data_IF_828320366691
#
_entry.id   IF_828320366691
#
_cell.length_a   1.000
_cell.length_b   1.000
_cell.length_c   1.000
_cell.angle_alpha   90.00
_cell.angle_beta   90.00
_cell.angle_gamma   90.00
#
_symmetry.space_group_name_H-M   'P 1'
#
loop_
_entity.id
_entity.type
_entity.pdbx_description
1 polymer ?
#
# COMPACT_ATOMS: atom_id res chain seq x y z
N UNK A 1 -20.04 10.37 -7.24
CA UNK A 1 -19.06 9.88 -5.99
C UNK A 1 -19.80 10.48 -4.63
N UNK A 2 -19.77 9.79 -3.90
CA UNK A 2 -20.72 9.57 -2.69
C UNK A 2 -19.65 10.67 -1.49
N UNK A 3 -19.84 12.05 -1.50
CA UNK A 3 -19.58 12.22 -0.43
C UNK A 3 -19.50 11.65 1.14
N UNK A 4 -18.00 11.39 1.63
CA UNK A 4 -17.98 10.70 2.46
C UNK A 4 -18.21 10.95 3.95
N UNK A 5 -18.90 10.43 4.61
CA UNK A 5 -20.04 10.69 5.65
C UNK A 5 -18.75 11.12 6.51
N UNK A 6 -19.29 12.33 7.35
CA UNK A 6 -18.26 13.41 8.33
C UNK A 6 -17.57 12.32 9.56
N UNK A 7 -18.73 11.19 9.66
CA UNK A 7 -18.15 10.09 10.48
C UNK A 7 -17.35 9.40 10.37
N UNK A 8 -16.76 8.94 8.74
CA UNK A 8 -15.38 8.61 8.38
C UNK A 8 -14.13 9.18 7.95
N UNK A 9 -13.89 10.05 8.57
CA UNK A 9 -12.52 11.55 8.80
C UNK A 9 -12.57 11.77 10.15
N UNK A 10 -11.34 11.88 10.35
CA UNK A 10 -10.89 12.00 11.85
C UNK A 10 -10.36 13.13 11.65
N UNK A 11 -10.22 14.48 13.01
CA UNK A 11 -10.00 15.32 13.08
C UNK A 11 -8.11 15.38 13.17
N UNK A 12 -7.54 15.74 12.14
CA UNK A 12 -6.30 15.78 11.77
C UNK A 12 -5.41 16.76 12.76
N UNK A 13 -5.77 18.00 12.66
CA UNK A 13 -5.18 19.09 13.55
C UNK A 13 -5.06 18.82 14.78
N UNK A 14 -6.09 17.81 15.75
CA UNK A 14 -5.95 17.50 16.99
C UNK A 14 -4.81 16.37 16.76
N UNK A 15 -5.18 15.50 15.73
CA UNK A 15 -3.93 14.25 16.15
C UNK A 15 -2.42 14.73 15.91
N UNK A 16 -2.45 15.86 14.78
CA UNK A 16 -0.83 16.45 15.27
C UNK A 16 -0.78 17.20 16.22
N UNK A 17 -1.36 17.75 16.92
CA UNK A 17 -0.99 18.18 18.27
C UNK A 17 -0.94 17.45 19.41
N UNK A 18 -1.34 15.91 19.37
CA UNK A 18 -1.11 14.71 20.05
C UNK A 18 0.22 14.31 19.65
N UNK A 19 0.78 14.35 18.04
CA UNK A 19 1.88 13.67 17.51
C UNK A 19 3.31 14.66 17.65
N UNK A 20 2.49 15.92 17.95
CA UNK A 20 3.78 16.36 18.02
C UNK A 20 4.65 16.68 19.70
N UNK A 21 3.90 16.09 20.65
CA UNK A 21 4.71 15.27 22.20
C UNK A 21 5.29 14.27 22.35
N UNK A 22 4.94 13.13 20.96
CA UNK A 22 5.72 11.84 21.19
C UNK A 22 6.23 11.17 20.32
N UNK A 23 6.02 12.11 18.56
CA UNK A 23 7.29 11.87 17.55
C UNK A 23 8.29 11.70 18.03
N UNK A 24 8.88 10.68 17.28
CA UNK A 24 10.22 10.51 17.07
C UNK A 24 10.86 10.78 15.59
N UNK A 25 11.86 11.21 15.40
CA UNK A 25 12.79 11.52 14.26
C UNK A 25 13.48 10.16 13.95
N UNK A 26 13.53 9.65 12.62
CA UNK A 26 14.36 7.97 12.78
C UNK A 26 15.25 8.00 11.29
N UNK A 27 16.81 7.88 11.44
CA UNK A 27 17.35 8.00 10.24
C UNK A 27 18.21 6.87 9.98
N UNK A 28 17.76 6.80 9.15
CA UNK A 28 18.19 5.78 7.88
C UNK A 28 19.90 5.05 8.43
N UNK A 29 20.11 3.93 8.08
CA UNK A 29 21.37 3.35 8.46
C UNK A 29 21.43 2.75 10.36
N UNK A 30 20.94 3.98 11.41
CA UNK A 30 20.61 4.14 12.16
C UNK A 30 19.40 3.31 12.92
N UNK A 31 18.93 3.73 12.46
CA UNK A 31 17.19 2.78 12.85
C UNK A 31 16.74 1.60 11.65
N UNK A 32 17.30 0.99 11.40
CA UNK A 32 17.30 -0.35 10.55
C UNK A 32 15.98 0.04 9.43
N UNK A 33 16.24 1.37 8.67
CA UNK A 33 15.28 1.80 7.66
C UNK A 33 16.10 1.61 6.49
N UNK A 34 15.79 1.17 5.18
CA UNK A 34 16.51 1.38 4.40
C UNK A 34 16.64 2.67 3.54
N UNK A 35 15.35 3.52 3.36
CA UNK A 35 15.57 4.69 3.07
C UNK A 35 14.11 5.21 3.36
N UNK A 36 13.94 7.08 3.59
CA UNK A 36 12.27 7.17 4.17
C UNK A 36 12.02 7.83 2.71
N UNK A 37 10.81 7.84 2.29
CA UNK A 37 10.08 8.76 1.27
C UNK A 37 10.14 10.34 1.60
N UNK A 38 10.25 10.74 0.42
CA UNK A 38 10.82 12.09 0.17
C UNK A 38 9.75 12.77 -1.05
N UNK A 39 8.26 12.10 -0.83
CA UNK A 39 6.88 12.72 -1.82
C UNK A 39 6.72 13.82 -0.57
N UNK A 40 6.10 14.64 -1.31
CA UNK A 40 5.30 15.52 -0.43
C UNK A 40 4.28 15.64 -0.44
N UNK A 41 3.28 14.65 -0.81
CA UNK A 41 2.00 13.95 -0.89
C UNK A 41 1.81 12.89 0.11
N UNK A 42 2.94 12.78 0.71
CA UNK A 42 2.84 11.59 1.69
C UNK A 42 3.24 12.05 3.12
N UNK A 43 2.27 12.39 3.98
CA UNK A 43 2.72 12.80 5.93
C UNK A 43 2.25 11.37 6.35
N UNK A 44 3.66 11.28 7.12
CA UNK A 44 3.71 9.92 8.43
C UNK A 44 4.87 10.73 9.23
N UNK A 45 4.49 9.76 10.61
CA UNK A 45 5.13 9.76 11.79
C UNK A 45 5.66 9.07 12.44
N UNK A 46 6.83 8.37 13.31
CA UNK A 46 6.70 7.76 14.11
C UNK A 46 6.64 8.06 15.31
N UNK A 47 6.03 7.04 15.69
CA UNK A 47 5.78 6.81 17.54
C UNK A 47 6.16 5.65 17.98
N UNK A 48 6.89 5.59 19.32
CA UNK A 48 7.65 4.73 20.01
C UNK A 48 5.91 4.22 20.69
N UNK A 49 6.15 3.04 20.93
CA UNK A 49 5.36 1.66 20.75
C UNK A 49 4.89 2.23 22.04
N UNK A 50 5.41 2.99 23.43
CA UNK A 50 4.85 3.32 24.45
C UNK A 50 3.87 4.66 24.75
N UNK A 51 3.76 5.33 23.36
CA UNK A 51 2.45 5.86 23.33
C UNK A 51 1.44 5.68 22.45
N UNK A 52 1.73 4.39 22.05
CA UNK A 52 0.69 3.82 21.41
C UNK A 52 -0.70 3.76 21.68
N UNK A 53 -0.99 3.76 22.80
CA UNK A 53 -2.61 3.78 23.82
C UNK A 53 -3.40 5.02 23.60
N UNK A 54 -2.13 5.88 23.09
CA UNK A 54 -2.79 7.29 22.94
C UNK A 54 -3.76 7.42 21.95
N UNK A 55 -3.24 6.60 20.83
CA UNK A 55 -4.07 6.34 19.76
C UNK A 55 -5.19 4.98 19.38
N UNK A 56 -5.25 4.33 20.61
CA UNK A 56 -6.14 3.07 20.46
C UNK A 56 -7.71 3.72 20.17
N UNK A 57 -8.06 5.29 20.55
CA UNK A 57 -9.70 5.91 19.59
C UNK A 57 -9.92 5.86 18.47
N UNK A 58 -8.48 5.78 17.92
CA UNK A 58 -8.62 5.65 16.35
C UNK A 58 -8.57 4.40 15.50
N UNK A 59 -8.50 3.64 16.44
CA UNK A 59 -7.71 2.59 15.89
C UNK A 59 -9.33 1.77 16.22
N UNK A 60 -9.63 1.49 14.07
CA UNK A 60 -11.39 0.98 14.22
C UNK A 60 -10.91 -0.06 12.93
N UNK A 61 -10.57 -1.66 13.54
CA UNK A 61 -10.51 -2.68 12.82
C UNK A 61 -11.74 -2.65 12.07
N UNK A 62 -11.62 -2.89 10.09
CA UNK A 62 -12.84 -3.49 9.26
C UNK A 62 -13.29 -1.70 8.89
N UNK A 63 -13.38 -0.71 9.91
CA UNK A 63 -13.90 0.48 9.00
C UNK A 63 -12.69 1.60 9.45
N UNK A 64 -11.58 1.74 8.97
CA UNK A 64 -10.39 2.52 9.46
C UNK A 64 -10.59 3.93 8.41
N UNK A 65 -10.49 4.78 9.37
CA UNK A 65 -10.56 6.06 8.85
C UNK A 65 -9.67 6.46 7.58
N UNK A 66 -10.44 7.43 6.52
CA UNK A 66 -10.00 7.40 5.52
C UNK A 66 -8.95 8.38 5.13
N UNK A 67 -8.73 9.22 6.08
CA UNK A 67 -7.59 10.57 6.08
C UNK A 67 -6.85 10.04 7.53
N UNK A 68 -7.27 8.87 8.20
CA UNK A 68 -5.63 8.51 9.23
C UNK A 68 -5.77 7.07 9.26
N UNK A 69 -4.25 6.82 9.10
CA UNK A 69 -4.10 5.21 9.01
C UNK A 69 -2.68 5.14 10.26
N UNK A 70 -3.20 4.14 11.08
CA UNK A 70 -2.70 3.66 11.93
C UNK A 70 -1.59 2.63 11.36
N UNK A 71 -0.74 2.50 10.89
CA UNK A 71 -0.04 1.22 10.15
C UNK A 71 0.80 0.56 11.74
N UNK A 72 0.40 -0.41 11.25
CA UNK A 72 1.40 -1.72 12.46
C UNK A 72 0.88 -1.21 13.80
N UNK A 73 -0.36 -0.97 13.99
CA UNK A 73 -0.87 -0.91 15.68
C UNK A 73 -0.91 -2.23 16.17
N UNK A 74 -0.75 -2.26 17.40
CA UNK A 74 -0.34 -3.41 18.14
C UNK A 74 1.03 -4.13 17.65
N UNK A 75 1.35 -4.05 16.37
CA UNK A 75 2.51 -4.84 15.97
C UNK A 75 3.91 -3.69 15.67
N UNK A 76 4.21 -2.98 16.63
CA UNK A 76 5.16 -2.02 16.93
C UNK A 76 6.65 -2.66 15.81
N UNK A 77 7.41 -1.88 15.07
CA UNK A 77 7.79 -2.32 14.00
C UNK A 77 9.71 -1.94 14.89
N UNK A 78 10.24 -3.37 14.61
CA UNK A 78 11.70 -3.19 14.62
C UNK A 78 12.90 -3.15 13.94
N UNK A 79 12.01 -3.24 12.47
CA UNK A 79 12.95 -2.70 11.10
C UNK A 79 11.65 -2.43 10.40
N UNK A 80 12.23 -1.25 9.39
CA UNK A 80 11.41 -0.54 8.56
C UNK A 80 12.01 -0.67 7.23
N UNK A 81 11.06 -0.95 6.07
CA UNK A 81 11.52 -0.72 4.73
C UNK A 81 10.12 -0.37 4.00
N UNK A 82 10.81 0.79 3.13
CA UNK A 82 9.74 1.81 2.05
C UNK A 82 10.12 1.47 1.36
N UNK A 83 9.29 1.69 0.08
CA UNK A 83 9.30 0.85 -1.26
C UNK A 83 7.96 1.44 -1.86
N UNK A 84 8.32 1.80 -3.03
CA UNK A 84 6.76 2.15 -4.11
C UNK A 84 6.80 0.99 -4.77
N UNK A 85 5.23 0.76 -5.17
CA UNK A 85 4.67 -0.15 -6.16
C UNK A 85 3.79 0.34 -6.77
N UNK A 86 4.11 0.22 -8.20
CA UNK A 86 2.90 0.23 -9.17
C UNK A 86 1.83 -0.54 -9.39
N UNK A 87 0.81 -0.52 -8.40
CA UNK A 87 -0.26 -1.18 -8.51
C UNK A 87 -1.30 -0.94 -9.75
N UNK A 88 -1.54 -2.02 -10.66
CA UNK A 88 -2.32 -2.41 -11.58
C UNK A 88 -3.14 -3.63 -11.67
N UNK A 89 -4.34 -3.79 -12.28
CA UNK A 89 -4.93 -4.47 -12.42
C UNK A 89 -5.24 -4.85 -14.14
N UNK A 90 -4.95 -6.42 -14.28
CA UNK A 90 -5.64 -6.36 -15.94
C UNK A 90 -6.48 -7.26 -15.67
N UNK A 91 -7.94 -7.07 -16.50
CA UNK A 91 -9.19 -8.32 -16.52
C UNK A 91 -8.77 -8.82 -17.80
N UNK A 92 -8.43 -9.91 -18.10
CA UNK A 92 -8.46 -10.79 -19.49
C UNK A 92 -9.81 -11.64 -19.53
N UNK A 93 -9.92 -11.65 -20.76
CA UNK A 93 -10.74 -12.33 -21.67
C UNK A 93 -12.38 -12.04 -21.67
N UNK A 94 -11.97 -10.54 -21.63
CA UNK A 94 -13.45 -9.45 -21.64
C UNK A 94 -14.09 -9.82 -23.26
N UNK A 95 -15.29 -9.83 -23.03
CA UNK A 95 -16.17 -10.98 -23.77
C UNK A 95 -16.03 -9.27 -25.20
N UNK A 96 -16.28 -9.73 -26.45
CA UNK A 96 -16.33 -9.16 -27.78
C UNK A 96 -17.70 -7.40 -27.34
N UNK A 97 -18.72 -8.19 -26.88
CA UNK A 97 -19.68 -7.31 -26.82
C UNK A 97 -19.25 -6.18 -25.67
N UNK A 98 -18.44 -6.27 -24.49
CA UNK A 98 -18.37 -5.47 -23.63
C UNK A 98 -16.85 -4.27 -24.10
N UNK A 99 -16.49 -5.11 -25.08
CA UNK A 99 -15.49 -4.02 -25.47
C UNK A 99 -15.84 -3.34 -26.57
N UNK A 100 -17.59 -3.64 -27.38
CA UNK A 100 -17.66 -3.44 -28.07
C UNK A 100 -18.90 -1.61 -28.06
N UNK A 101 -18.98 -2.57 -26.64
CA UNK A 101 -19.81 -1.28 -25.79
C UNK A 101 -18.93 -0.45 -25.14
N UNK A 102 -17.28 -0.56 -24.95
CA UNK A 102 -16.47 0.59 -24.85
C UNK A 102 -16.39 1.31 -25.73
N UNK A 103 -16.21 0.87 -26.65
CA UNK A 103 -15.48 1.56 -27.99
C UNK A 103 -16.85 2.49 -28.70
N UNK A 104 -18.47 2.18 -28.06
CA UNK A 104 -19.23 2.58 -29.09
C UNK A 104 -19.33 4.05 -28.01
N UNK A 105 -18.60 3.87 -26.53
CA UNK A 105 -19.14 5.00 -25.67
C UNK A 105 -18.09 5.64 -25.74
N UNK A 106 -16.48 5.72 -25.93
CA UNK A 106 -15.45 6.35 -26.92
C UNK A 106 -15.90 6.86 -28.08
N UNK A 107 -16.38 6.68 -29.09
CA UNK A 107 -16.75 7.05 -30.09
C UNK A 107 -18.24 8.29 -30.01
N UNK A 108 -18.52 7.82 -28.57
CA UNK A 108 -19.97 9.23 -28.62
C UNK A 108 -19.54 10.16 -27.61
N UNK A 109 -18.72 9.79 -26.67
CA UNK A 109 -18.26 10.80 -26.49
C UNK A 109 -16.93 11.93 -27.59
N UNK A 110 -16.64 11.38 -28.55
CA UNK A 110 -15.83 11.96 -29.04
C UNK A 110 -17.01 13.06 -29.79
N UNK A 111 -17.65 12.29 -31.02
CA UNK A 111 -18.76 12.86 -31.27
C UNK A 111 -20.04 13.97 -30.90
N UNK A 112 -20.19 13.90 -29.23
CA UNK A 112 -20.94 14.71 -28.72
C UNK A 112 -19.77 15.94 -28.23
N UNK A 113 -18.43 15.89 -28.22
CA UNK A 113 -17.19 17.13 -28.47
C UNK A 113 -17.42 17.54 -29.69
N UNK A 114 -17.77 16.72 -31.07
CA UNK A 114 -17.51 17.10 -32.65
C UNK A 114 -18.50 18.22 -32.58
N UNK A 115 -19.77 18.25 -32.04
CA UNK A 115 -20.87 19.34 -32.21
C UNK A 115 -20.90 20.70 -31.39
N UNK A 116 -19.96 20.49 -30.00
CA UNK A 116 -19.83 21.09 -29.32
C UNK A 116 -18.03 22.04 -29.88
N UNK A 117 -17.08 21.89 -30.56
CA UNK A 117 -16.30 22.10 -30.44
C UNK A 117 -15.47 22.05 -31.41
N UNK A 118 -14.70 22.20 -32.31
CA UNK A 118 -13.58 21.45 -33.18
C UNK A 118 -13.17 20.16 -32.67
N UNK A 119 -12.99 19.22 -33.32
CA UNK A 119 -11.92 18.18 -32.84
C UNK A 119 -10.14 18.41 -33.36
N UNK A 120 -9.53 18.03 -32.42
CA UNK A 120 -8.33 18.29 -32.48
C UNK A 120 -7.94 16.95 -33.31
N UNK A 121 -7.17 17.30 -34.26
CA UNK A 121 -6.20 16.81 -35.21
C UNK A 121 -5.81 14.86 -34.70
N UNK A 122 -5.34 14.90 -33.06
CA UNK A 122 -5.25 14.05 -32.34
C UNK A 122 -6.80 13.27 -32.43
N UNK A 123 -7.43 14.05 -31.43
CA UNK A 123 -9.00 13.11 -31.29
C UNK A 123 -9.91 13.04 -32.56
N UNK A 124 -9.67 13.88 -33.80
CA UNK A 124 -9.94 13.04 -35.13
C UNK A 124 -9.09 11.61 -35.64
N UNK A 125 -8.53 11.66 -35.74
CA UNK A 125 -7.34 10.34 -36.01
C UNK A 125 -7.96 9.12 -34.58
N UNK A 126 -7.88 9.47 -33.60
CA UNK A 126 -8.57 8.46 -32.35
C UNK A 126 -10.00 7.87 -33.16
N UNK A 127 -10.68 8.91 -33.05
CA UNK A 127 -12.08 8.32 -33.74
C UNK A 127 -12.41 7.67 -35.07
N UNK A 128 -11.54 8.08 -36.20
CA UNK A 128 -11.28 6.60 -37.39
C UNK A 128 -10.81 5.69 -36.75
N UNK A 129 -9.69 5.58 -36.00
CA UNK A 129 -9.51 4.34 -35.82
C UNK A 129 -10.33 3.35 -34.77
N UNK A 130 -11.07 4.20 -34.05
CA UNK A 130 -12.02 3.78 -33.18
C UNK A 130 -13.42 3.34 -34.16
N UNK A 131 -13.79 3.29 -35.36
CA UNK A 131 -14.48 3.76 -35.97
C UNK A 131 -14.14 2.10 -37.09
N UNK A 132 -13.10 2.18 -37.44
CA UNK A 132 -12.33 0.80 -38.11
C UNK A 132 -12.23 -0.13 -37.30
N UNK A 133 -11.65 -0.14 -35.82
CA UNK A 133 -11.85 -1.32 -34.91
C UNK A 133 -12.98 -1.84 -34.48
N UNK A 134 -14.08 -0.70 -34.77
CA UNK A 134 -16.17 -1.42 -34.33
C UNK A 134 -16.45 -2.29 -35.49
N UNK A 135 -15.93 -1.77 -36.72
CA UNK A 135 -16.15 -2.72 -37.91
C UNK A 135 -15.52 -4.09 -37.95
N UNK A 136 -13.97 -3.43 -37.54
CA UNK A 136 -13.59 -5.24 -37.87
C UNK A 136 -13.97 -6.05 -36.90
N UNK A 137 -14.05 -5.80 -35.21
CA UNK A 137 -14.50 -6.54 -34.48
C UNK A 137 -16.10 -7.38 -34.56
N UNK A 138 -16.91 -6.50 -34.67
CA UNK A 138 -18.06 -6.59 -35.68
C UNK A 138 -18.05 -8.10 -36.73
N UNK A 139 -16.98 -8.04 -37.57
CA UNK A 139 -16.70 -8.78 -38.80
C UNK A 139 -15.86 -9.99 -38.17
N UNK A 140 -15.44 -9.85 -37.47
CA UNK A 140 -14.93 -11.04 -37.06
C UNK A 140 -13.94 -11.08 -35.59
N UNK A 141 -15.25 -11.14 -34.81
CA UNK A 141 -14.88 -10.90 -33.21
C UNK A 141 -13.83 -12.31 -32.95
N UNK A 142 -13.63 -13.23 -33.56
CA UNK A 142 -12.69 -14.32 -32.69
C UNK A 142 -11.46 -13.86 -33.29
N UNK A 143 -11.05 -13.29 -34.08
CA UNK A 143 -9.51 -12.94 -34.24
C UNK A 143 -9.00 -11.38 -32.91
N UNK A 144 -9.64 -11.69 -32.43
CA UNK A 144 -9.60 -10.32 -31.39
C UNK A 144 -9.33 -11.14 -29.98
N UNK A 145 -8.39 -10.93 -29.14
CA UNK A 145 -8.51 -10.76 -27.94
C UNK A 145 -8.12 -9.57 -27.12
N UNK A 146 -9.44 -9.18 -26.49
CA UNK A 146 -9.45 -8.09 -25.26
C UNK A 146 -9.31 -8.26 -23.57
N UNK A 147 -8.63 -7.33 -23.31
CA UNK A 147 -8.21 -6.69 -22.46
C UNK A 147 -8.18 -5.46 -21.45
N UNK A 148 -9.03 -5.32 -20.58
CA UNK A 148 -9.03 -4.06 -19.55
C UNK A 148 -7.64 -3.69 -18.50
N UNK A 149 -7.13 -2.57 -18.32
CA UNK A 149 -5.98 -2.43 -17.49
C UNK A 149 -6.35 -1.20 -17.26
N UNK A 150 -5.45 -1.07 -15.98
CA UNK A 150 -5.45 0.36 -15.43
C UNK A 150 -3.79 1.23 -15.18
N UNK A 151 -3.32 -0.13 -15.89
CA UNK A 151 -1.84 0.07 -15.75
C UNK A 151 -1.26 1.52 -16.56
N UNK A 152 -1.52 2.02 -17.33
CA UNK A 152 -1.43 3.27 -17.57
C UNK A 152 -2.15 4.34 -16.63
N UNK A 153 -2.56 4.01 -15.65
CA UNK A 153 -3.01 5.29 -14.74
C UNK A 153 -1.86 5.28 -13.94
N UNK A 154 -0.37 4.83 -13.77
CA UNK A 154 0.28 4.88 -12.98
C UNK A 154 -0.10 5.34 -11.32
N UNK A 155 -1.00 4.03 -10.99
CA UNK A 155 -1.48 4.70 -9.31
C UNK A 155 0.16 3.43 -8.78
N UNK A 156 1.01 4.93 -7.94
CA UNK A 156 2.16 4.64 -7.30
C UNK A 156 1.73 4.28 -5.72
N UNK A 157 1.59 3.49 -5.02
CA UNK A 157 1.34 3.74 -3.74
C UNK A 157 2.60 3.31 -2.69
N UNK A 158 3.32 3.96 -1.79
CA UNK A 158 4.31 3.54 -0.72
C UNK A 158 3.65 2.67 0.02
N UNK A 159 4.91 1.66 0.31
CA UNK A 159 4.27 0.53 1.31
C UNK A 159 5.23 0.72 2.32
N UNK A 160 5.24 0.53 3.38
CA UNK A 160 5.96 0.54 4.38
C UNK A 160 5.64 -1.26 5.03
N UNK A 161 6.94 -2.12 4.56
CA UNK A 161 7.28 -3.01 4.61
C UNK A 161 7.62 -3.38 6.41
N UNK A 162 7.36 -4.11 7.21
CA UNK A 162 7.93 -4.18 8.76
C UNK A 162 7.85 -4.92 9.54
N UNK A 163 9.11 -5.59 10.02
CA UNK A 163 9.33 -6.66 11.45
C UNK A 163 8.89 -6.39 12.40
N UNK A 164 8.16 -7.21 13.18
CA UNK A 164 8.06 -7.20 14.83
C UNK A 164 8.02 -8.62 15.39
N UNK A 165 8.13 -8.50 16.45
CA UNK A 165 8.01 -9.87 17.52
C UNK A 165 6.92 -10.07 17.58
N UNK A 166 5.78 -11.75 17.11
CA UNK A 166 5.41 -12.19 17.26
C UNK A 166 4.65 -12.60 18.85
N UNK A 167 5.57 -13.11 19.26
CA UNK A 167 5.46 -13.29 21.04
C UNK A 167 5.97 -12.59 22.20
N UNK A 168 5.85 -12.72 23.27
CA UNK A 168 5.89 -11.51 24.69
C UNK A 168 7.38 -12.10 24.50
N UNK A 169 8.01 -12.96 24.54
CA UNK A 169 8.91 -13.48 24.93
C UNK A 169 10.73 -13.06 23.76
N UNK A 170 9.99 -12.54 22.67
CA UNK A 170 11.02 -11.49 21.94
C UNK A 170 11.89 -12.78 20.90
N UNK A 171 11.31 -13.89 21.04
CA UNK A 171 12.00 -14.81 20.33
C UNK A 171 11.48 -14.80 18.51
N UNK A 172 10.43 -14.92 18.07
CA UNK A 172 9.93 -14.70 16.89
C UNK A 172 9.75 -13.85 16.07
N UNK A 173 10.13 -13.16 15.21
CA UNK A 173 9.64 -12.55 14.34
C UNK A 173 8.76 -12.48 13.57
N UNK A 174 7.58 -11.40 12.82
CA UNK A 174 6.79 -12.04 11.47
C UNK A 174 7.47 -10.86 10.88
N UNK A 175 7.12 -10.59 9.67
CA UNK A 175 7.01 -9.65 8.59
C UNK A 175 5.50 -9.22 8.12
N UNK A 176 5.15 -7.92 8.09
CA UNK A 176 4.45 -7.51 7.33
C UNK A 176 4.65 -6.38 6.29
N UNK A 177 3.34 -5.95 5.28
CA UNK A 177 3.40 -4.84 4.69
C UNK A 177 1.83 -4.20 4.75
N UNK A 178 1.88 -2.95 4.57
CA UNK A 178 0.85 -1.76 4.57
C UNK A 178 1.15 -0.98 3.37
N UNK A 179 0.35 -0.89 2.61
CA UNK A 179 0.03 0.28 1.55
C UNK A 179 0.12 1.77 2.99
N UNK A 180 0.64 3.18 2.51
CA UNK A 180 0.13 4.23 3.01
C UNK A 180 -0.55 5.21 2.01
N UNK A 181 -1.68 5.91 3.18
CA UNK A 181 -2.37 6.70 2.51
C UNK A 181 -1.81 8.52 1.80
N UNK A 182 -1.81 8.73 0.36
CA UNK A 182 -1.44 9.79 0.02
C UNK A 182 -2.20 10.70 0.20
N UNK A 183 -2.20 12.66 0.12
CA UNK A 183 -2.69 13.42 -0.21
C UNK A 183 -2.94 13.30 -1.34
N UNK A 184 -4.80 13.87 -1.61
CA UNK A 184 -5.31 13.64 -2.75
C UNK A 184 -5.73 15.19 -3.69
N UNK A 185 -5.50 15.76 -4.35
CA UNK A 185 -6.16 16.67 -5.00
C UNK A 185 -7.28 16.51 -5.63
N UNK A 186 -8.67 17.60 -5.08
CA UNK A 186 -10.13 17.17 -6.26
C UNK A 186 -9.72 17.24 -7.58
N UNK A 187 -10.52 16.83 -8.27
CA UNK A 187 -10.55 16.82 -9.27
C UNK A 187 -10.70 18.15 -10.27
N UNK A 188 -11.68 19.06 -9.24
CA UNK A 188 -12.40 20.31 -9.50
C UNK A 188 -10.79 21.31 -9.72
N UNK A 189 -10.85 21.69 -10.39
CA UNK A 189 -9.46 23.20 -10.85
C UNK A 189 -9.79 23.69 -9.62
N UNK A 190 -8.45 23.93 -8.66
CA UNK A 190 -8.67 24.53 -7.59
C UNK A 190 -8.72 23.99 -6.61
N UNK A 191 -9.21 22.41 -6.39
CA UNK A 191 -9.96 21.83 -4.88
C UNK A 191 -8.98 21.47 -4.10
N UNK A 192 -9.72 22.31 -2.69
CA UNK A 192 -8.37 22.07 -1.58
C UNK A 192 -7.78 20.46 -1.56
N UNK A 193 -6.96 20.44 -0.64
CA UNK A 193 -5.66 18.93 -1.37
C UNK A 193 -6.76 18.26 0.30
N UNK A 194 -7.01 16.98 -0.34
CA UNK A 194 -7.56 16.12 0.92
C UNK A 194 -6.44 15.47 1.84
N UNK A 195 -5.96 15.74 2.72
CA UNK A 195 -4.60 15.57 3.78
C UNK A 195 -5.43 14.66 4.18
N UNK A 196 -4.37 13.52 4.30
CA UNK A 196 -4.06 12.32 4.78
C UNK A 196 -3.16 11.95 5.68
N UNK A 197 -3.16 11.49 6.65
CA UNK A 197 -2.20 11.38 8.05
C UNK A 197 -1.74 9.59 8.13
N UNK A 198 -0.57 9.16 7.99
CA UNK A 198 0.13 8.19 8.40
C UNK A 198 0.75 7.64 9.84
N UNK A 199 0.46 7.01 10.74
CA UNK A 199 1.07 7.01 11.95
C UNK A 199 1.81 5.66 12.13
N UNK A 200 3.51 5.50 11.95
CA UNK A 200 3.88 4.08 12.31
C UNK A 200 4.28 3.92 13.65
N UNK A 201 3.85 3.15 14.14
CA UNK A 201 4.56 2.13 15.37
C UNK A 201 5.82 1.76 15.71
N UNK A 202 6.90 1.84 16.49
CA UNK A 202 8.06 1.53 16.47
C UNK A 202 8.38 1.16 17.35
N UNK A 203 9.47 0.23 18.03
CA UNK A 203 10.28 -0.77 19.00
C UNK A 203 11.19 0.33 18.99
N UNK A 204 11.14 1.02 19.93
CA UNK A 204 12.40 2.31 20.02
C UNK A 204 13.96 1.37 20.82
N UNK A 205 13.41 0.71 21.42
CA UNK A 205 15.04 -0.33 21.94
C UNK A 205 15.57 -1.12 20.77
N UNK A 206 14.44 -2.04 19.92
CA UNK A 206 15.02 -2.89 18.65
C UNK A 206 14.94 -2.00 17.37
N UNK A 207 14.58 -1.04 17.10
CA UNK A 207 14.61 -0.16 15.54
C UNK A 207 16.40 0.11 15.45
N UNK A 208 17.09 0.53 16.88
CA UNK A 208 17.99 1.12 16.53
C UNK A 208 19.04 -0.54 16.58
N UNK A 209 18.57 -1.85 16.47
CA UNK A 209 19.44 -2.41 16.63
C UNK A 209 19.72 -3.59 15.37
N UNK A 210 20.68 -4.27 14.94
CA UNK A 210 20.70 -5.01 14.30
C UNK A 210 19.62 -6.30 14.34
N UNK A 211 18.57 -6.51 14.07
CA UNK A 211 17.54 -7.92 13.85
C UNK A 211 19.04 -8.69 13.24
N UNK A 212 19.04 -9.87 13.81
CA UNK A 212 20.08 -10.77 13.60
C UNK A 212 18.81 -11.78 11.95
N UNK A 213 20.18 -11.85 11.13
CA UNK A 213 19.19 -11.96 9.89
C UNK A 213 18.37 -13.87 10.10
N UNK A 214 17.11 -14.21 9.93
CA UNK A 214 16.40 -15.43 10.12
C UNK A 214 17.49 -16.50 10.64
N UNK A 215 18.15 -16.81 9.44
CA UNK A 215 19.56 -17.79 9.72
C UNK A 215 19.99 -17.57 11.06
N UNK A 216 20.70 -16.53 11.70
CA UNK A 216 21.03 -16.52 12.87
C UNK A 216 20.46 -16.11 13.91
N UNK A 217 18.95 -15.82 14.24
CA UNK A 217 18.38 -16.46 15.78
C UNK A 217 17.96 -18.03 15.43
N UNK A 218 17.51 -18.35 14.57
CA UNK A 218 17.72 -19.77 14.01
C UNK A 218 18.97 -20.74 14.30
N UNK A 219 20.17 -20.17 13.90
CA UNK A 219 21.15 -20.94 14.48
C UNK A 219 21.44 -20.55 16.13
N UNK A 220 21.02 -19.78 16.41
CA UNK A 220 21.11 -19.54 18.30
C UNK A 220 20.52 -20.48 18.98
N UNK A 221 19.29 -20.35 18.31
CA UNK A 221 18.04 -21.38 18.75
C UNK A 221 18.39 -22.32 19.00
N UNK A 222 19.02 -23.21 17.60
CA UNK A 222 19.36 -24.43 17.05
C UNK A 222 20.47 -24.71 18.33
N UNK A 223 21.51 -23.73 18.23
CA UNK A 223 22.24 -23.95 19.44
C UNK A 223 21.72 -24.47 21.13
N UNK A 224 20.90 -24.14 21.22
CA UNK A 224 20.26 -24.13 22.82
C UNK A 224 20.09 -25.82 22.81
N UNK A 225 19.66 -26.48 21.42
CA UNK A 225 19.17 -27.87 21.61
C UNK A 225 20.51 -28.98 21.87
N UNK A 226 20.54 -29.82 22.85
CA UNK A 226 21.56 -30.72 23.19
C UNK A 226 22.00 -31.30 21.81
N UNK A 227 21.20 -32.10 21.13
CA UNK A 227 20.59 -33.31 20.07
C UNK A 227 20.29 -33.16 18.94
N UNK A 228 20.91 -33.38 18.41
CA UNK A 228 20.24 -33.32 16.48
C UNK A 228 20.50 -34.62 15.64
N UNK A 229 19.32 -34.86 15.15
CA UNK A 229 18.87 -35.86 14.38
C UNK A 229 18.74 -35.46 12.89
N UNK A 230 19.27 -35.86 11.48
CA UNK A 230 19.11 -35.26 10.61
C UNK A 230 18.15 -36.34 9.70
N UNK A 231 17.00 -36.37 9.13
CA UNK A 231 16.59 -37.04 7.95
C UNK A 231 16.16 -36.18 7.13
N UNK A 232 16.21 -36.88 5.61
CA UNK A 232 15.63 -36.40 4.38
C UNK A 232 16.50 -34.61 4.29
N UNK A 233 15.53 -33.94 3.81
CA UNK A 233 15.97 -32.44 3.78
C UNK A 233 15.65 -31.29 5.20
N UNK A 234 15.58 -32.22 6.28
CA UNK A 234 15.42 -31.55 7.41
C UNK A 234 16.64 -31.82 8.65
N UNK A 235 16.07 -31.35 9.91
CA UNK A 235 16.67 -31.96 11.13
C UNK A 235 15.99 -31.67 12.13
N UNK A 236 15.46 -32.54 12.82
CA UNK A 236 15.14 -32.80 14.42
C UNK A 236 15.74 -32.02 15.78
N UNK A 237 15.52 -31.05 16.05
CA UNK A 237 16.46 -30.78 17.37
C UNK A 237 16.26 -30.52 18.31
N UNK A 238 16.48 -31.27 19.70
CA UNK A 238 15.97 -32.05 20.50
C UNK A 238 16.96 -31.48 22.27
N UNK A 239 15.86 -30.56 23.22
CA UNK A 239 16.54 -30.28 24.15
C UNK A 239 15.91 -30.44 25.30
N UNK A 240 16.39 -31.41 26.65
CA UNK A 240 15.72 -31.51 27.98
C UNK A 240 14.81 -30.22 28.34
N UNK A 241 13.66 -30.12 29.08
CA UNK A 241 13.69 -28.99 29.82
C UNK A 241 13.39 -29.25 30.96
N UNK A 242 14.43 -29.80 32.16
CA UNK A 242 14.68 -30.08 33.31
C UNK A 242 15.39 -28.54 33.49
N UNK A 243 15.20 -28.11 34.84
CA UNK A 243 15.46 -27.19 35.16
C UNK A 243 17.34 -27.47 35.46
#
# INVERSE_FOLDING_TARGET
MAKAKQSDLVNLPAIRLVLNTCKVDLQPMIHQISALPNETDLEFYFVPATHMELFRPYHRPGRPYKNCKLVNFERPAISLTFYNKHKYQIDRDIKAETALTILRQQRDELYARSFLDQLTPGQNRKLLEIDSLLRAIQLTPDQFQFCTSNYEHYYRYWYCSFRFFEDADQLKTGTANEHLLKHTQRAEEGGAISERLNIIFIDTKYITRPVAYDNKLIDRELETYSDKVSFGKASLYIRSITE
#
